data_IF_343491965052
#
_entry.id   IF_343491965052
#
_cell.length_a   1.000
_cell.length_b   1.000
_cell.length_c   1.000
_cell.angle_alpha   90.00
_cell.angle_beta   90.00
_cell.angle_gamma   90.00
#
_symmetry.space_group_name_H-M   'P 1'
#
loop_
_entity.id
_entity.type
_entity.pdbx_description
1 polymer ?
#
# COMPACT_ATOMS: atom_id res chain seq x y z
N UNK A 1 -6.55 -63.59 67.21
CA UNK A 1 -6.42 -63.47 65.58
C UNK A 1 -7.39 -62.37 65.09
N UNK A 2 -6.54 -60.72 64.97
CA UNK A 2 -6.93 -59.68 64.53
C UNK A 2 -6.44 -59.18 63.32
N UNK A 3 -6.70 -59.83 62.28
CA UNK A 3 -5.92 -59.25 60.71
C UNK A 3 -6.76 -58.23 60.61
N UNK A 4 -6.18 -57.42 60.48
CA UNK A 4 -6.23 -55.84 59.95
C UNK A 4 -5.93 -55.59 58.62
N UNK A 5 -7.14 -55.40 57.86
CA UNK A 5 -7.00 -55.19 56.32
C UNK A 5 -6.50 -53.85 56.67
N UNK A 6 -5.22 -54.05 55.17
CA UNK A 6 -4.70 -52.48 54.35
C UNK A 6 -5.38 -51.99 54.15
N UNK A 7 -5.51 -50.60 53.93
CA UNK A 7 -6.66 -50.02 53.13
C UNK A 7 -5.89 -49.53 52.05
N UNK A 8 -6.44 -49.84 50.98
CA UNK A 8 -6.16 -49.90 49.33
C UNK A 8 -6.13 -48.44 49.37
N UNK A 9 -4.86 -48.10 48.61
CA UNK A 9 -4.14 -47.16 48.08
C UNK A 9 -4.83 -46.79 46.68
N UNK A 10 -6.41 -46.50 46.40
CA UNK A 10 -6.69 -46.01 45.56
C UNK A 10 -6.13 -44.55 45.07
N UNK A 11 -4.87 -44.31 44.27
CA UNK A 11 -4.61 -42.73 44.02
C UNK A 11 -3.61 -42.62 43.63
N UNK A 12 -2.23 -43.89 43.09
CA UNK A 12 -1.33 -43.47 42.40
C UNK A 12 -1.43 -43.72 40.86
N UNK A 13 -2.50 -42.74 40.65
CA UNK A 13 -2.49 -42.37 39.07
C UNK A 13 -0.99 -42.12 38.50
N UNK A 14 0.12 -42.87 37.91
CA UNK A 14 1.06 -42.92 37.66
C UNK A 14 0.70 -42.57 35.81
N UNK A 15 0.03 -41.29 35.71
CA UNK A 15 -0.52 -40.37 34.31
C UNK A 15 0.43 -39.24 34.44
N UNK A 16 1.03 -38.95 33.35
CA UNK A 16 1.59 -37.77 33.37
C UNK A 16 0.60 -36.38 33.59
N UNK A 17 0.59 -35.37 34.27
CA UNK A 17 -0.02 -34.47 34.84
C UNK A 17 -0.61 -33.87 33.13
N UNK A 18 -2.08 -33.83 33.65
CA UNK A 18 -3.20 -33.80 32.45
C UNK A 18 -2.82 -32.83 31.65
N UNK A 19 -2.21 -31.61 32.42
CA UNK A 19 -1.60 -30.16 32.17
C UNK A 19 -0.07 -30.31 31.02
N UNK A 20 0.50 -30.95 31.17
CA UNK A 20 1.44 -31.42 30.96
C UNK A 20 1.19 -32.24 29.19
N UNK A 21 0.23 -33.11 29.69
CA UNK A 21 -0.36 -33.87 27.93
C UNK A 21 -1.04 -32.55 26.58
N UNK A 22 -1.63 -31.82 27.76
CA UNK A 22 -1.87 -30.88 27.27
C UNK A 22 -1.28 -29.52 26.16
N UNK A 23 0.20 -29.25 27.39
CA UNK A 23 0.97 -28.26 27.11
C UNK A 23 1.45 -29.15 25.66
N UNK A 24 2.21 -30.82 25.99
CA UNK A 24 2.85 -31.55 24.91
C UNK A 24 1.96 -31.60 23.07
N UNK A 25 0.99 -31.93 23.37
CA UNK A 25 0.06 -31.44 22.35
C UNK A 25 -0.21 -30.51 21.70
N UNK A 26 -0.14 -29.20 22.34
CA UNK A 26 -0.21 -27.65 21.61
C UNK A 26 1.71 -27.25 21.24
N UNK A 27 2.19 -28.04 21.80
CA UNK A 27 3.41 -27.03 21.33
C UNK A 27 3.72 -28.03 19.93
N UNK A 28 3.35 -29.68 20.15
CA UNK A 28 3.47 -30.50 18.92
C UNK A 28 2.71 -30.00 17.74
N UNK A 29 1.69 -29.79 17.79
CA UNK A 29 0.72 -28.76 17.04
C UNK A 29 1.34 -27.44 16.31
N UNK A 30 1.59 -26.54 17.51
CA UNK A 30 2.52 -25.50 16.91
C UNK A 30 4.16 -25.47 16.21
N UNK A 31 4.35 -26.34 16.44
CA UNK A 31 5.61 -26.98 15.52
C UNK A 31 5.48 -27.65 14.02
N UNK A 32 4.13 -28.35 14.44
CA UNK A 32 3.98 -28.90 13.22
C UNK A 32 3.55 -27.81 12.01
N UNK A 33 2.79 -26.75 12.51
CA UNK A 33 2.39 -25.60 11.48
C UNK A 33 3.45 -24.38 11.53
N UNK A 34 4.67 -24.21 12.33
CA UNK A 34 5.59 -23.76 11.69
C UNK A 34 6.29 -24.36 11.28
N UNK A 35 6.53 -25.81 10.35
CA UNK A 35 7.32 -26.54 9.85
C UNK A 35 6.61 -26.67 8.65
N UNK A 36 5.59 -26.82 8.27
CA UNK A 36 4.72 -27.14 7.28
C UNK A 36 4.29 -25.65 6.61
N UNK A 37 3.70 -25.12 7.56
CA UNK A 37 4.00 -23.28 6.52
C UNK A 37 5.16 -23.30 6.05
N UNK A 38 5.42 -23.17 5.07
CA UNK A 38 6.71 -22.08 4.93
C UNK A 38 6.85 -20.91 5.35
N UNK A 39 7.54 -20.33 6.32
CA UNK A 39 7.51 -18.60 6.38
C UNK A 39 6.97 -17.62 5.27
N UNK A 40 6.07 -17.15 4.92
CA UNK A 40 5.65 -16.70 3.80
C UNK A 40 6.35 -15.20 4.24
N UNK A 41 7.06 -15.11 4.59
CA UNK A 41 8.01 -13.41 4.20
C UNK A 41 7.30 -13.04 2.33
N UNK A 42 6.39 -12.63 1.98
CA UNK A 42 5.94 -12.43 1.16
C UNK A 42 5.31 -13.44 0.06
N UNK A 43 4.05 -13.31 0.86
CA UNK A 43 3.43 -13.91 -0.51
C UNK A 43 2.50 -12.37 -0.67
N UNK A 44 2.63 -11.73 -1.31
CA UNK A 44 2.19 -10.18 -2.20
C UNK A 44 1.18 -11.34 -2.54
N UNK A 45 -0.46 -10.65 -3.01
CA UNK A 45 -1.48 -11.25 -3.89
C UNK A 45 -0.67 -10.63 -4.89
N UNK A 46 -0.85 -11.74 -5.97
CA UNK A 46 -0.37 -12.07 -7.48
C UNK A 46 -1.81 -11.09 -8.31
N UNK A 47 -1.85 -9.65 -7.79
CA UNK A 47 -2.30 -9.06 -9.02
C UNK A 47 -1.10 -8.73 -9.72
N UNK A 48 -1.34 -8.63 -11.17
CA UNK A 48 -0.29 -8.45 -12.21
C UNK A 48 0.55 -7.31 -11.94
N UNK A 49 1.58 -7.49 -11.22
CA UNK A 49 3.08 -6.62 -11.19
C UNK A 49 3.17 -6.78 -12.55
N UNK A 50 3.31 -5.59 -13.47
CA UNK A 50 3.98 -5.11 -14.30
C UNK A 50 5.39 -5.17 -14.48
N UNK A 51 5.99 -5.99 -15.38
CA UNK A 51 6.98 -5.84 -15.17
C UNK A 51 8.40 -5.29 -14.56
N UNK A 52 8.76 -6.28 -13.42
CA UNK A 52 9.96 -5.02 -12.79
C UNK A 52 11.30 -5.27 -13.55
N UNK A 53 11.26 -4.55 -14.83
CA UNK A 53 12.59 -4.52 -15.19
C UNK A 53 13.21 -3.52 -14.73
N UNK A 54 14.66 -3.55 -14.44
CA UNK A 54 15.75 -2.78 -13.12
C UNK A 54 15.98 -1.51 -13.93
N UNK A 55 15.72 -0.74 -12.93
CA UNK A 55 15.07 0.71 -13.07
C UNK A 55 16.97 1.33 -13.27
N UNK A 56 17.57 2.14 -14.43
CA UNK A 56 18.36 2.76 -14.05
C UNK A 56 18.24 4.30 -13.28
N UNK A 57 18.33 4.06 -11.73
CA UNK A 57 18.35 5.23 -10.95
C UNK A 57 18.97 5.96 -11.39
N UNK A 58 19.65 7.51 -11.87
CA UNK A 58 20.33 8.30 -11.80
C UNK A 58 20.43 8.85 -9.76
N UNK A 59 21.42 8.85 -9.46
CA UNK A 59 21.05 8.94 -8.11
C UNK A 59 21.51 10.95 -8.18
N UNK A 60 21.82 11.29 -9.41
CA UNK A 60 22.67 12.70 -9.71
C UNK A 60 21.35 13.04 -10.27
N UNK A 61 19.92 12.98 -10.71
CA UNK A 61 19.29 13.57 -10.99
C UNK A 61 18.36 14.41 -9.99
N UNK A 62 18.58 16.09 -10.80
CA UNK A 62 18.43 17.21 -10.23
C UNK A 62 16.62 17.21 -9.79
N UNK A 63 16.52 17.43 -8.71
CA UNK A 63 15.06 17.57 -7.96
C UNK A 63 13.97 18.30 -8.71
N UNK A 64 13.11 17.60 -9.12
CA UNK A 64 12.05 18.28 -9.88
C UNK A 64 11.17 19.34 -8.77
N UNK A 65 11.29 20.81 -9.45
CA UNK A 65 10.44 21.52 -9.61
C UNK A 65 8.50 21.13 -10.04
N UNK A 66 7.89 21.15 -8.67
CA UNK A 66 6.49 20.88 -9.12
C UNK A 66 5.67 21.68 -8.31
N UNK A 67 3.85 21.66 -9.18
CA UNK A 67 3.06 22.72 -8.59
C UNK A 67 2.00 22.17 -8.53
N UNK A 68 1.41 22.06 -7.34
CA UNK A 68 0.31 21.55 -7.13
C UNK A 68 -0.87 22.41 -7.79
N UNK A 69 -1.71 21.37 -8.63
CA UNK A 69 -2.49 21.78 -9.46
C UNK A 69 -3.84 21.51 -9.16
N UNK A 70 -4.23 20.72 -8.78
CA UNK A 70 -5.61 20.07 -7.72
C UNK A 70 -5.54 19.75 -6.78
N UNK A 71 -6.99 19.84 -5.84
CA UNK A 71 -6.78 19.15 -4.82
C UNK A 71 -8.66 18.36 -5.09
N UNK A 72 -9.35 17.42 -5.05
CA UNK A 72 -9.97 16.72 -4.93
C UNK A 72 -10.70 16.11 -3.33
N UNK A 73 -10.96 16.65 -2.41
CA UNK A 73 -11.22 16.35 -0.83
C UNK A 73 -11.68 15.47 -0.32
N UNK A 74 -12.89 15.58 -1.32
CA UNK A 74 -13.55 14.05 -1.16
C UNK A 74 -13.35 12.81 -1.39
N UNK A 75 -12.22 12.60 -2.11
CA UNK A 75 -11.39 11.54 -2.23
C UNK A 75 -10.05 11.63 -1.94
N UNK A 76 -10.01 12.50 -1.27
CA UNK A 76 -8.72 12.34 -0.66
C UNK A 76 -7.71 12.38 -2.09
N UNK A 77 -7.80 13.17 -2.74
CA UNK A 77 -6.55 12.95 -4.19
C UNK A 77 -6.09 14.58 -4.32
N UNK A 78 -5.08 14.20 -4.89
CA UNK A 78 -3.60 15.59 -4.94
C UNK A 78 -3.02 15.27 -6.31
N UNK A 79 -2.85 16.37 -7.08
CA UNK A 79 -2.49 16.29 -8.45
C UNK A 79 -1.27 17.59 -8.47
N UNK A 80 -0.45 17.14 -9.29
CA UNK A 80 0.96 17.61 -8.94
C UNK A 80 1.14 17.63 -10.81
N UNK A 81 1.99 18.67 -11.21
CA UNK A 81 2.59 19.03 -12.33
C UNK A 81 3.77 19.61 -12.52
N UNK A 82 4.38 18.63 -13.00
CA UNK A 82 6.42 18.97 -13.46
C UNK A 82 6.23 18.97 -14.60
N UNK A 83 7.58 19.80 -15.09
CA UNK A 83 7.81 20.51 -16.11
C UNK A 83 8.06 18.93 -17.24
N UNK A 84 7.70 19.52 -18.38
CA UNK A 84 7.28 18.29 -19.50
C UNK A 84 8.77 17.54 -19.61
N UNK A 85 9.77 18.01 -19.74
CA UNK A 85 10.86 17.56 -19.93
C UNK A 85 11.60 16.68 -18.65
N UNK A 86 10.66 16.46 -17.48
CA UNK A 86 10.80 16.34 -16.28
C UNK A 86 11.08 14.36 -16.58
N UNK A 87 12.43 13.65 -16.68
CA UNK A 87 12.70 12.41 -16.97
C UNK A 87 11.93 11.40 -15.88
N UNK A 88 12.00 10.34 -16.04
CA UNK A 88 11.19 9.27 -15.09
C UNK A 88 11.89 9.18 -13.85
N UNK A 89 13.53 9.17 -14.05
CA UNK A 89 14.38 9.40 -12.72
C UNK A 89 13.91 10.32 -11.94
N UNK A 90 13.71 11.38 -12.68
CA UNK A 90 13.24 12.68 -11.52
C UNK A 90 11.68 12.47 -11.37
N UNK A 91 10.78 11.71 -12.23
CA UNK A 91 9.97 11.40 -11.04
C UNK A 91 9.67 10.66 -10.04
N UNK A 92 10.45 9.57 -10.10
CA UNK A 92 11.15 8.77 -8.70
C UNK A 92 11.31 9.57 -7.54
N UNK A 93 12.69 10.18 -8.22
CA UNK A 93 12.84 11.01 -7.32
C UNK A 93 12.25 11.62 -6.49
N UNK A 94 11.59 12.54 -7.10
CA UNK A 94 10.36 13.30 -6.54
C UNK A 94 9.41 11.93 -5.31
N UNK A 95 8.49 10.98 -6.14
CA UNK A 95 8.06 10.31 -5.51
C UNK A 95 8.92 9.61 -4.00
N UNK A 96 9.92 9.33 -4.39
CA UNK A 96 11.17 8.73 -2.76
C UNK A 96 10.99 10.25 -2.27
N UNK A 97 11.07 11.67 -2.59
CA UNK A 97 11.03 13.08 -2.00
C UNK A 97 9.99 12.73 -0.98
N UNK A 98 8.41 12.71 -1.58
CA UNK A 98 7.03 12.62 -1.07
C UNK A 98 7.19 11.99 -0.01
N UNK A 99 7.57 10.66 0.15
CA UNK A 99 7.34 8.75 1.00
C UNK A 99 8.63 9.67 2.17
N UNK A 100 9.95 10.44 1.67
CA UNK A 100 10.81 10.31 2.72
C UNK A 100 9.92 11.57 3.84
N UNK A 101 9.43 12.90 3.12
CA UNK A 101 8.70 13.85 3.76
C UNK A 101 7.64 13.32 4.68
N UNK A 102 6.53 12.30 3.86
CA UNK A 102 5.71 11.73 5.09
C UNK A 102 6.40 11.10 6.10
N UNK A 103 7.52 10.15 6.28
CA UNK A 103 8.17 9.20 7.12
C UNK A 103 8.61 10.56 7.99
N UNK A 104 8.80 11.53 7.99
CA UNK A 104 9.85 13.03 8.32
C UNK A 104 8.41 13.48 9.05
N UNK A 105 6.90 13.54 8.97
CA UNK A 105 6.00 14.07 9.23
C UNK A 105 5.69 15.42 8.52
N UNK A 106 6.47 15.99 7.56
CA UNK A 106 7.01 17.16 6.82
C UNK A 106 6.11 17.06 5.75
N UNK A 107 5.24 16.30 5.14
CA UNK A 107 4.81 16.18 3.97
C UNK A 107 3.34 17.46 3.12
N UNK A 108 2.85 18.02 4.90
CA UNK A 108 1.86 18.85 4.51
C UNK A 108 2.72 20.45 4.39
N UNK A 109 4.11 20.44 4.18
CA UNK A 109 4.78 21.42 3.87
C UNK A 109 4.79 21.21 2.23
N UNK A 110 4.57 20.59 1.55
CA UNK A 110 4.88 20.24 0.14
C UNK A 110 3.83 20.18 -0.65
N UNK A 111 2.45 19.56 0.53
CA UNK A 111 1.22 19.74 -0.37
C UNK A 111 0.28 19.40 0.78
N UNK A 112 -0.75 20.36 -0.13
CA UNK A 112 -2.42 20.35 0.96
C UNK A 112 -2.58 18.70 1.68
N UNK A 113 -3.03 18.94 2.96
CA UNK A 113 -3.55 17.46 4.00
C UNK A 113 -4.95 16.84 2.38
N UNK A 114 -4.57 16.03 2.75
CA UNK A 114 -5.99 15.34 1.81
C UNK A 114 -7.28 14.85 3.15
N UNK A 115 -6.32 14.39 4.39
CA UNK A 115 -7.30 13.75 5.53
C UNK A 115 -6.98 15.00 6.82
N UNK A 116 -7.77 15.86 6.92
CA UNK A 116 -6.81 17.28 7.81
C UNK A 116 -7.33 16.74 8.95
N UNK A 117 -6.91 16.53 10.38
CA UNK A 117 -7.51 16.39 11.44
C UNK A 117 -7.81 14.59 11.61
N UNK A 118 -7.34 13.86 10.62
CA UNK A 118 -7.48 12.69 10.86
C UNK A 118 -6.36 12.10 11.49
N UNK A 119 -6.53 11.27 12.74
CA UNK A 119 -5.72 10.94 13.98
C UNK A 119 -4.30 9.69 13.84
N UNK A 120 -4.30 9.52 12.21
CA UNK A 120 -3.63 9.09 12.37
C UNK A 120 -2.60 10.31 11.16
N UNK A 121 -2.61 11.05 10.87
CA UNK A 121 -1.85 12.25 10.07
C UNK A 121 -2.63 12.86 9.48
N UNK A 122 -2.47 14.17 8.67
CA UNK A 122 -2.92 14.76 7.39
C UNK A 122 -3.05 14.38 6.08
N UNK A 123 -2.43 13.11 6.04
CA UNK A 123 -2.46 12.44 4.71
C UNK A 123 -2.36 11.08 5.13
N UNK A 124 -3.44 10.11 5.79
CA UNK A 124 -3.68 9.34 6.66
C UNK A 124 -4.04 8.71 5.10
N UNK A 125 -5.25 9.33 4.18
CA UNK A 125 -5.55 8.31 3.14
C UNK A 125 -4.97 9.62 1.94
N UNK A 126 -4.20 9.31 1.09
CA UNK A 126 -4.09 10.44 0.23
C UNK A 126 -3.34 9.60 -1.16
N UNK A 127 -4.11 10.03 -2.50
CA UNK A 127 -3.85 9.83 -3.77
C UNK A 127 -3.19 11.03 -4.58
N UNK A 128 -1.99 10.72 -5.00
CA UNK A 128 -1.04 12.07 -5.51
C UNK A 128 -0.49 11.61 -6.50
N UNK A 129 -0.99 12.16 -7.78
CA UNK A 129 -1.06 11.62 -9.24
C UNK A 129 0.01 12.85 -8.99
N UNK A 130 0.91 12.79 -10.62
CA UNK A 130 1.72 13.39 -11.00
C UNK A 130 2.10 13.25 -12.28
N UNK A 131 1.73 14.73 -13.23
CA UNK A 131 1.41 14.23 -14.89
C UNK A 131 2.35 15.98 -15.48
N UNK A 132 2.27 15.78 -16.56
CA UNK A 132 3.47 17.09 -17.37
C UNK A 132 2.79 18.03 -17.68
N UNK A 133 0.91 17.59 -18.10
CA UNK A 133 0.48 18.79 -18.67
C UNK A 133 -0.65 18.53 -17.78
N UNK A 134 -0.74 20.29 -17.74
CA UNK A 134 -2.02 20.47 -16.43
C UNK A 134 -3.25 20.03 -16.83
N UNK A 135 -3.36 20.37 -17.98
CA UNK A 135 -5.08 19.55 -18.66
C UNK A 135 -5.65 18.39 -17.99
N UNK A 136 -4.28 17.44 -17.50
CA UNK A 136 -5.42 15.83 -17.31
C UNK A 136 -4.24 15.86 -15.32
N UNK A 137 -3.89 17.12 -14.73
CA UNK A 137 -4.31 17.38 -13.36
C UNK A 137 -5.23 17.97 -13.05
N UNK A 138 -6.21 18.44 -14.31
CA UNK A 138 -7.69 19.13 -13.69
C UNK A 138 -8.18 18.26 -12.57
N UNK A 139 -9.05 19.02 -11.81
CA UNK A 139 -9.89 18.26 -10.66
C UNK A 139 -10.62 16.78 -11.25
N UNK A 140 -11.99 17.17 -12.06
CA UNK A 140 -12.50 16.48 -13.03
C UNK A 140 -11.43 15.57 -13.49
N UNK A 141 -10.53 15.34 -14.45
CA UNK A 141 -9.49 14.44 -14.49
C UNK A 141 -9.28 13.19 -13.54
N UNK A 142 -8.58 13.71 -12.73
CA UNK A 142 -8.53 13.28 -11.00
C UNK A 142 -9.50 12.31 -10.40
N UNK A 143 -10.59 12.50 -10.27
CA UNK A 143 -11.78 12.61 -10.05
C UNK A 143 -12.39 11.13 -11.25
N UNK A 144 -12.01 11.28 -12.33
CA UNK A 144 -12.04 9.77 -13.38
C UNK A 144 -11.20 8.69 -12.76
N UNK A 145 -9.84 9.41 -12.51
CA UNK A 145 -8.55 8.32 -12.45
C UNK A 145 -9.01 7.45 -10.79
N UNK A 146 -9.30 8.37 -9.88
CA UNK A 146 -9.71 7.79 -8.82
C UNK A 146 -11.12 7.02 -8.35
N UNK A 147 -11.87 6.86 -8.78
CA UNK A 147 -13.19 6.30 -9.53
C UNK A 147 -12.72 4.82 -9.95
N UNK A 148 -11.52 4.65 -10.96
CA UNK A 148 -11.18 3.68 -11.50
C UNK A 148 -12.06 3.69 -12.69
N UNK A 149 -11.12 2.20 -13.68
CA UNK A 149 -11.93 2.19 -14.60
C UNK A 149 -13.25 1.32 -14.77
N UNK A 150 -13.42 0.33 -13.77
CA UNK A 150 -14.85 0.67 -13.90
C UNK A 150 -16.05 0.96 -12.82
N UNK A 151 -15.80 2.40 -13.03
CA UNK A 151 -16.76 2.98 -12.15
C UNK A 151 -18.20 3.31 -13.68
N UNK A 152 -19.58 3.10 -12.91
CA UNK A 152 -19.88 3.14 -13.52
C UNK A 152 -20.75 4.21 -14.67
N UNK A 153 -19.94 3.70 -15.90
CA UNK A 153 -20.48 4.87 -17.05
C UNK A 153 -21.81 5.41 -17.40
N UNK A 154 -21.61 6.76 -17.11
CA UNK A 154 -22.91 7.45 -17.42
C UNK A 154 -23.75 7.92 -15.98
N UNK A 155 -23.15 7.76 -14.64
CA UNK A 155 -23.36 8.53 -13.55
C UNK A 155 -22.84 10.15 -13.65
N UNK A 156 -21.50 9.80 -14.40
CA UNK A 156 -20.47 11.44 -13.99
C UNK A 156 -20.11 11.41 -15.54
N UNK A 157 -20.53 13.05 -15.84
CA UNK A 157 -19.83 12.81 -17.50
C UNK A 157 -18.38 12.85 -17.00
N UNK A 158 -17.11 12.57 -17.81
CA UNK A 158 -16.03 12.40 -18.18
C UNK A 158 -15.66 13.25 -18.43
N UNK A 159 -14.63 14.38 -18.07
CA UNK A 159 -13.54 15.28 -18.95
C UNK A 159 -13.26 15.17 -19.98
N UNK A 160 -12.90 13.75 -19.53
CA UNK A 160 -11.42 12.89 -20.10
C UNK A 160 -11.15 11.16 -20.05
N UNK A 161 -11.26 10.24 -21.07
CA UNK A 161 -11.86 8.94 -20.96
C UNK A 161 -11.29 8.55 -20.08
N UNK A 162 -11.02 7.85 -18.86
CA UNK A 162 -9.96 7.17 -18.01
C UNK A 162 -8.96 6.29 -18.72
N UNK A 163 -8.72 5.47 -20.00
CA UNK A 163 -7.57 5.33 -20.44
C UNK A 163 -7.45 6.12 -20.92
N UNK A 164 -7.51 7.32 -21.50
CA UNK A 164 -6.71 8.09 -21.74
C UNK A 164 -5.87 9.18 -21.22
N UNK A 165 -6.61 9.04 -20.13
CA UNK A 165 -6.27 10.20 -18.47
C UNK A 165 -4.93 9.35 -17.80
N UNK A 166 -5.02 7.94 -17.46
CA UNK A 166 -4.27 7.03 -17.05
C UNK A 166 -3.08 7.09 -17.73
N UNK A 167 -3.14 7.07 -19.04
CA UNK A 167 -1.75 7.43 -20.04
C UNK A 167 -0.74 8.37 -20.00
N UNK A 168 -1.46 9.40 -19.50
CA UNK A 168 -0.60 10.49 -19.01
C UNK A 168 0.16 10.99 -17.33
N UNK A 169 -0.35 9.82 -16.64
CA UNK A 169 0.33 10.28 -15.70
C UNK A 169 1.77 9.65 -15.31
N UNK A 170 2.61 10.35 -15.17
CA UNK A 170 3.91 9.90 -14.96
C UNK A 170 4.43 9.53 -13.83
N UNK A 171 3.46 9.55 -12.75
CA UNK A 171 3.68 8.70 -11.31
C UNK A 171 2.59 9.30 -10.45
N UNK A 172 2.42 7.83 -9.50
CA UNK A 172 1.49 7.56 -8.58
C UNK A 172 2.19 7.45 -7.32
N UNK A 173 1.68 8.39 -5.92
CA UNK A 173 1.75 7.83 -4.67
C UNK A 173 0.94 7.37 -3.99
N UNK A 174 0.17 6.56 -3.60
CA UNK A 174 -0.67 6.33 -2.35
C UNK A 174 -0.44 6.35 -1.19
N UNK A 175 -0.86 6.36 -0.10
CA UNK A 175 -0.70 6.67 1.52
C UNK A 175 -2.11 5.89 1.73
N UNK A 176 -1.93 4.87 2.46
CA UNK A 176 -3.06 4.41 3.25
C UNK A 176 -2.42 3.85 4.69
N UNK A 177 -2.29 4.83 5.71
CA UNK A 177 -1.92 3.90 6.87
C UNK A 177 -2.68 3.18 7.67
N UNK A 178 -4.13 3.07 7.23
CA UNK A 178 -4.58 1.80 7.62
C UNK A 178 -4.71 0.98 7.37
N UNK A 179 -3.53 0.79 6.24
CA UNK A 179 -2.94 -0.38 6.01
C UNK A 179 -1.56 -1.11 6.36
N UNK A 180 -1.35 -1.29 7.33
CA UNK A 180 -0.10 -1.60 8.43
C UNK A 180 0.52 -2.28 7.30
N UNK A 181 0.13 -3.23 6.97
CA UNK A 181 1.72 -3.52 6.00
C UNK A 181 2.40 -3.22 4.82
N UNK A 182 1.42 -2.49 3.84
CA UNK A 182 2.33 -1.77 3.00
C UNK A 182 1.40 -0.29 2.65
N UNK A 183 1.74 0.54 3.71
CA UNK A 183 1.20 1.93 4.09
C UNK A 183 1.67 3.21 2.60
N UNK A 184 2.70 2.24 2.30
CA UNK A 184 2.78 3.74 0.94
C UNK A 184 3.26 3.20 -0.61
N UNK A 185 2.42 2.80 -1.28
CA UNK A 185 2.91 2.25 -2.79
C UNK A 185 3.00 3.67 -3.69
N UNK A 186 4.21 3.60 -4.66
CA UNK A 186 4.49 4.18 -5.44
C UNK A 186 4.83 3.73 -7.18
N UNK A 187 4.44 4.14 -7.86
CA UNK A 187 4.66 3.79 -9.23
C UNK A 187 4.93 4.96 -10.06
N UNK A 188 5.94 4.99 -11.31
CA UNK A 188 5.71 5.35 -12.80
C UNK A 188 4.51 5.06 -13.18
N UNK A 189 3.99 5.64 -14.37
CA UNK A 189 2.82 5.59 -14.39
C UNK A 189 1.19 5.25 -13.57
N UNK A 190 0.30 4.73 -13.61
CA UNK A 190 -0.79 4.43 -13.06
C UNK A 190 -0.96 3.07 -13.14
N UNK A 191 -1.83 2.79 -11.98
CA UNK A 191 -2.54 1.23 -11.94
C UNK A 191 -3.39 1.48 -10.91
N UNK A 192 -4.58 1.31 -11.22
CA UNK A 192 -5.91 1.04 -10.30
C UNK A 192 -6.34 -0.32 -9.59
N UNK A 193 -6.94 -0.56 -8.80
CA UNK A 193 -7.21 -1.29 -7.66
C UNK A 193 -7.78 -2.70 -8.55
N UNK A 194 -8.00 -2.26 -9.81
CA UNK A 194 -9.06 -3.52 -10.43
C UNK A 194 -7.67 -4.73 -11.23
N UNK A 195 -6.49 -3.55 -11.68
CA UNK A 195 -5.45 -3.88 -12.52
C UNK A 195 -5.51 -3.59 -13.75
N UNK A 196 -6.15 -2.67 -14.21
CA UNK A 196 -6.25 -1.88 -15.12
C UNK A 196 -4.68 -0.67 -14.68
N UNK A 197 -3.75 -0.62 -16.02
CA UNK A 197 -2.74 -0.20 -15.85
C UNK A 197 -2.58 0.74 -16.87
N UNK A 198 -1.61 1.88 -16.97
CA UNK A 198 -0.68 2.43 -17.87
C UNK A 198 0.15 1.30 -18.89
N UNK A 199 0.40 1.68 -19.89
CA UNK A 199 1.58 1.10 -20.60
C UNK A 199 2.74 1.40 -20.00
N UNK A 200 3.14 2.16 -19.23
CA UNK A 200 4.59 2.28 -18.96
C UNK A 200 4.51 2.18 -17.37
N UNK A 201 3.52 1.79 -16.88
CA UNK A 201 3.43 1.42 -15.41
C UNK A 201 4.38 0.12 -14.77
N UNK A 202 5.26 1.00 -13.82
CA UNK A 202 6.38 0.26 -12.90
C UNK A 202 6.32 0.67 -11.65
N UNK A 203 5.97 -0.08 -10.73
CA UNK A 203 6.15 -0.35 -9.47
C UNK A 203 7.63 0.36 -8.72
N UNK A 204 7.54 0.61 -8.02
CA UNK A 204 9.02 1.75 -7.25
C UNK A 204 8.88 1.06 -5.34
N UNK A 205 7.86 1.47 -4.94
CA UNK A 205 7.77 0.68 -3.50
C UNK A 205 6.63 0.53 -3.12
#
# INVERSE_FOLDING_TARGET
>A
MSDQPDPYEEGKRAGVHPLIVVFAVLLGLWLFVALIVPSSKNKQATGTEGPAMPMIEDPEAAPVIFKVEATVPDMNAVSLVVPAQATESQVVGLLKRLKKERLAGSLSDLIPATTPGHKLGDHAIADIYVTSDPKYAKSEVIRTLTRGAHAPGGLYPDAVPFEVAMEEIKGHYRIDLHNTGAPDTGSVGFADESGVHSRHYRKIF
#
